data_IF_031511692439
#
_entry.id   IF_031511692439
#
_cell.length_a   1.000
_cell.length_b   1.000
_cell.length_c   1.000
_cell.angle_alpha   90.00
_cell.angle_beta   90.00
_cell.angle_gamma   90.00
#
_symmetry.space_group_name_H-M   'P 1'
#
loop_
_entity.id
_entity.type
_entity.pdbx_description
1 polymer ?
#
# COMPACT_ATOMS: atom_id res chain seq x y z
N UNK A 1 53.18 0.39 -24.43
CA UNK A 1 52.58 -0.93 -25.02
C UNK A 1 51.58 -1.48 -24.02
N UNK A 2 50.29 -1.22 -24.29
CA UNK A 2 49.22 -1.80 -23.66
C UNK A 2 49.22 -3.56 -23.81
N UNK A 3 49.24 -4.12 -22.50
CA UNK A 3 49.13 -5.52 -22.42
C UNK A 3 47.62 -5.81 -22.77
N UNK A 4 47.59 -6.66 -24.33
CA UNK A 4 46.35 -7.16 -24.57
C UNK A 4 45.44 -7.90 -23.68
N UNK A 5 46.28 -8.64 -22.56
CA UNK A 5 45.61 -9.42 -21.77
C UNK A 5 44.78 -8.47 -20.21
N UNK A 6 45.38 -7.36 -20.24
CA UNK A 6 44.47 -6.30 -19.49
C UNK A 6 43.55 -5.86 -20.52
N UNK A 7 43.25 -5.56 -21.63
CA UNK A 7 42.12 -5.53 -22.37
C UNK A 7 41.05 -6.72 -22.19
N UNK A 8 41.59 -7.67 -22.41
CA UNK A 8 40.91 -8.63 -22.33
C UNK A 8 39.79 -9.11 -21.22
N UNK A 9 40.58 -9.01 -20.26
CA UNK A 9 40.12 -9.26 -18.37
C UNK A 9 39.56 -7.75 -18.68
N UNK A 10 39.36 -6.55 -18.55
CA UNK A 10 38.82 -5.43 -18.35
C UNK A 10 37.23 -5.66 -19.32
N UNK A 11 37.75 -5.99 -20.42
CA UNK A 11 36.14 -6.19 -21.71
C UNK A 11 35.52 -7.42 -21.28
N UNK A 12 35.99 -8.31 -20.35
CA UNK A 12 34.59 -9.51 -19.66
C UNK A 12 34.31 -8.91 -18.31
N UNK A 13 35.36 -7.67 -17.47
CA UNK A 13 34.38 -7.29 -16.81
C UNK A 13 33.03 -6.49 -16.78
N UNK A 14 33.39 -5.80 -17.90
CA UNK A 14 32.78 -4.40 -18.31
C UNK A 14 31.13 -5.63 -18.90
N UNK A 15 31.30 -6.56 -19.67
CA UNK A 15 30.36 -7.44 -19.85
C UNK A 15 29.90 -8.11 -19.28
N UNK A 16 30.29 -8.69 -17.74
CA UNK A 16 29.79 -8.98 -17.02
C UNK A 16 28.82 -8.47 -16.02
N UNK A 17 29.58 -7.15 -16.17
CA UNK A 17 28.86 -6.13 -15.34
C UNK A 17 27.68 -5.42 -16.31
N UNK A 18 27.90 -5.33 -17.20
CA UNK A 18 26.45 -4.81 -18.16
C UNK A 18 25.62 -5.95 -17.88
N UNK A 19 26.02 -7.44 -18.33
CA UNK A 19 24.54 -8.32 -18.10
C UNK A 19 24.09 -8.67 -16.61
N UNK A 20 24.88 -8.15 -16.13
CA UNK A 20 23.97 -8.39 -14.29
C UNK A 20 23.14 -7.07 -14.23
N UNK A 21 23.29 -6.05 -14.77
CA UNK A 21 22.46 -4.52 -14.40
C UNK A 21 21.04 -4.64 -15.88
N UNK A 22 21.30 -5.84 -17.07
CA UNK A 22 19.86 -5.89 -17.44
C UNK A 22 19.33 -7.46 -16.78
N UNK A 23 19.87 -7.94 -16.09
CA UNK A 23 19.03 -8.76 -15.27
C UNK A 23 18.66 -8.04 -13.76
N UNK A 24 19.10 -7.05 -13.18
CA UNK A 24 18.81 -6.88 -12.05
C UNK A 24 17.77 -5.60 -12.65
N UNK A 25 16.61 -5.85 -13.76
CA UNK A 25 15.82 -4.84 -14.19
C UNK A 25 14.70 -4.48 -12.78
N UNK A 26 14.62 -3.25 -13.13
CA UNK A 26 13.54 -2.45 -12.40
C UNK A 26 12.36 -2.90 -12.17
N UNK A 27 12.56 -3.40 -10.68
CA UNK A 27 10.77 -3.08 -9.88
C UNK A 27 10.21 -2.23 -10.08
N UNK A 28 9.51 -2.34 -11.06
CA UNK A 28 8.15 -1.59 -11.14
C UNK A 28 7.15 -2.05 -9.98
N UNK A 29 6.42 -1.16 -9.32
CA UNK A 29 5.29 -1.51 -8.43
C UNK A 29 4.23 -1.96 -9.74
N UNK A 30 3.89 -2.85 -9.85
CA UNK A 30 2.46 -3.89 -10.71
C UNK A 30 1.49 -2.52 -9.89
N UNK A 31 0.56 -1.79 -10.84
CA UNK A 31 -0.72 -1.13 -10.62
C UNK A 31 -1.57 -2.19 -10.76
N UNK A 32 -1.86 -3.22 -9.66
CA UNK A 32 -2.69 -3.88 -9.12
C UNK A 32 -4.11 -3.20 -9.55
N UNK A 33 -4.80 -2.96 -10.76
CA UNK A 33 -6.51 -2.24 -10.32
C UNK A 33 -6.97 -2.71 -8.96
N UNK A 34 -7.81 -1.91 -8.68
CA UNK A 34 -8.43 -2.87 -7.49
C UNK A 34 -9.63 -3.78 -7.95
N UNK A 35 -9.88 -4.44 -7.04
CA UNK A 35 -11.18 -6.32 -6.99
C UNK A 35 -12.04 -4.86 -7.76
N UNK A 36 -12.76 -5.49 -8.39
CA UNK A 36 -14.39 -4.99 -8.15
C UNK A 36 -15.48 -5.02 -7.11
N UNK A 37 -15.87 -4.18 -6.99
CA UNK A 37 -16.99 -3.92 -6.08
C UNK A 37 -17.67 -5.48 -5.72
N UNK A 38 -17.57 -6.33 -5.15
CA UNK A 38 -18.45 -7.43 -4.34
C UNK A 38 -19.70 -7.11 -3.83
N UNK A 39 -21.03 -6.76 -4.35
CA UNK A 39 -21.99 -6.04 -4.08
C UNK A 39 -22.27 -6.93 -2.61
N UNK A 40 -22.14 -8.39 -2.99
CA UNK A 40 -22.42 -9.11 -1.60
C UNK A 40 -21.51 -8.81 0.04
N UNK A 41 -20.26 -8.61 -0.62
CA UNK A 41 -19.39 -8.18 0.40
C UNK A 41 -19.48 -6.82 0.83
N UNK A 42 -20.41 -6.05 0.42
CA UNK A 42 -20.54 -4.55 0.55
C UNK A 42 -21.80 -4.76 1.40
N UNK A 43 -22.62 -5.60 1.16
CA UNK A 43 -24.10 -5.65 1.93
C UNK A 43 -23.47 -5.93 3.04
N UNK A 44 -22.56 -7.53 3.39
CA UNK A 44 -22.70 -7.96 4.99
C UNK A 44 -21.69 -6.94 5.33
N UNK A 45 -21.02 -5.91 5.06
CA UNK A 45 -19.35 -4.97 5.57
C UNK A 45 -20.88 -3.77 6.12
N UNK A 46 -21.47 -3.62 5.53
CA UNK A 46 -22.56 -2.33 6.12
C UNK A 46 -23.22 -3.02 7.49
N UNK A 47 -24.00 -4.46 7.31
CA UNK A 47 -24.74 -5.07 8.41
C UNK A 47 -23.62 -5.17 9.79
N UNK A 48 -22.17 -5.41 9.32
CA UNK A 48 -21.38 -5.12 10.51
C UNK A 48 -20.95 -3.84 11.40
N UNK A 49 -20.97 -2.89 10.07
CA UNK A 49 -20.80 -1.92 10.42
C UNK A 49 -21.98 -0.79 11.50
N UNK A 50 -23.03 -1.00 11.06
CA UNK A 50 -24.00 -0.84 11.94
C UNK A 50 -24.28 -1.15 13.27
N UNK A 51 -24.04 -3.13 13.58
CA UNK A 51 -24.10 -3.70 14.99
C UNK A 51 -22.91 -2.92 15.22
N UNK A 52 -21.77 -2.47 15.12
CA UNK A 52 -20.50 -2.78 16.01
C UNK A 52 -19.70 -0.44 15.73
N UNK A 53 -19.85 -0.83 14.26
CA UNK A 53 -19.04 1.09 14.15
C UNK A 53 -19.61 2.06 14.17
N UNK A 54 -20.90 2.00 13.75
CA UNK A 54 -22.19 3.66 13.91
C UNK A 54 -22.26 4.08 15.23
N UNK A 55 -22.05 3.44 16.11
CA UNK A 55 -22.30 4.32 17.78
C UNK A 55 -21.12 5.12 17.71
N UNK A 56 -19.74 4.97 17.81
CA UNK A 56 -18.79 5.65 17.39
C UNK A 56 -18.32 6.60 16.51
N UNK A 57 -18.33 5.84 14.85
CA UNK A 57 -18.00 6.26 13.97
C UNK A 57 -19.14 7.04 13.32
N UNK A 58 -20.43 6.93 13.61
CA UNK A 58 -21.65 7.52 12.85
C UNK A 58 -21.99 6.90 12.20
N UNK A 59 -23.25 7.67 11.24
CA UNK A 59 -23.95 6.77 9.89
C UNK A 59 -22.93 6.54 8.81
N UNK A 60 -22.64 7.94 8.63
CA UNK A 60 -21.06 8.17 7.31
C UNK A 60 -19.72 7.76 8.06
N UNK A 61 -19.93 7.55 9.01
CA UNK A 61 -18.14 7.61 9.16
C UNK A 61 -17.60 8.63 9.60
N UNK A 62 -18.31 9.68 10.01
CA UNK A 62 -18.00 11.03 10.49
C UNK A 62 -17.20 11.45 11.98
N UNK A 63 -17.07 10.14 12.78
CA UNK A 63 -16.60 9.68 13.89
C UNK A 63 -17.49 10.42 15.08
N UNK A 64 -18.72 11.05 14.62
CA UNK A 64 -20.00 11.33 15.51
C UNK A 64 -20.85 10.72 15.79
N UNK A 65 -20.73 9.51 15.63
CA UNK A 65 -21.58 8.13 16.78
C UNK A 65 -22.04 9.06 17.83
N UNK A 66 -23.24 8.21 18.26
CA UNK A 66 -24.01 8.80 19.92
C UNK A 66 -23.06 8.49 20.95
N UNK A 67 -21.94 7.67 20.79
CA UNK A 67 -20.93 7.57 22.20
C UNK A 67 -19.70 8.19 22.15
N UNK A 68 -19.41 9.26 20.65
CA UNK A 68 -18.38 9.89 20.33
C UNK A 68 -17.94 10.57 21.83
N UNK A 69 -18.68 11.46 21.91
CA UNK A 69 -18.06 12.42 23.05
C UNK A 69 -17.82 11.93 24.73
N UNK A 70 -18.09 10.21 25.11
CA UNK A 70 -17.82 9.20 25.81
C UNK A 70 -16.50 9.01 25.94
N UNK A 71 -15.51 9.00 24.70
CA UNK A 71 -14.32 8.65 24.27
C UNK A 71 -13.15 9.81 25.09
N UNK A 72 -12.18 9.17 25.57
CA UNK A 72 -11.03 10.42 25.75
C UNK A 72 -10.00 10.77 24.40
N UNK A 73 -10.44 9.90 23.67
CA UNK A 73 -9.66 9.83 22.13
C UNK A 73 -10.77 9.96 20.94
N UNK A 74 -11.20 11.08 20.04
CA UNK A 74 -12.16 11.12 19.11
C UNK A 74 -12.09 9.64 18.49
N UNK A 75 -13.18 9.06 17.86
CA UNK A 75 -13.27 8.01 16.74
C UNK A 75 -12.85 8.75 15.74
N UNK A 76 -12.21 8.11 15.19
CA UNK A 76 -11.71 8.04 13.42
C UNK A 76 -12.75 8.78 12.62
N UNK A 77 -12.66 10.15 11.51
CA UNK A 77 -13.06 10.22 10.78
C UNK A 77 -12.91 9.43 9.44
N UNK A 78 -13.49 8.83 8.55
CA UNK A 78 -13.26 7.84 7.55
C UNK A 78 -12.98 8.80 6.30
N UNK A 79 -14.32 9.45 6.54
CA UNK A 79 -14.24 10.91 5.07
C UNK A 79 -13.21 11.56 4.59
N UNK A 80 -12.34 12.00 5.99
CA UNK A 80 -10.74 12.72 6.07
C UNK A 80 -9.90 11.88 5.20
N UNK A 81 -10.10 10.52 4.87
CA UNK A 81 -9.38 9.57 4.34
C UNK A 81 -7.72 9.67 4.85
N UNK A 82 -7.98 9.77 6.28
CA UNK A 82 -6.92 10.18 7.16
C UNK A 82 -6.37 9.09 7.87
N UNK A 83 -5.44 7.92 8.26
CA UNK A 83 -5.57 7.31 8.65
C UNK A 83 -3.48 7.05 9.36
N UNK A 84 -3.88 6.65 10.48
CA UNK A 84 -2.57 6.35 11.29
C UNK A 84 -1.72 5.21 11.07
N UNK A 85 -1.29 5.03 10.22
CA UNK A 85 -0.42 3.82 10.08
C UNK A 85 0.77 3.70 10.87
N UNK A 86 1.01 2.88 11.84
CA UNK A 86 1.96 2.56 13.00
C UNK A 86 2.64 1.12 12.11
N UNK A 87 3.99 1.19 12.61
CA UNK A 87 5.16 0.05 11.88
C UNK A 87 5.35 -0.76 13.02
#
# INVERSE_FOLDING_TARGET
MINKIKIGKKLIFLLTFMVFSVLAGPAFAEDVPADPIKKELLEAGKKVYFKRCVWCHGVEGGGDGPSHDRLFTKPRNFIQGTFKIRW
#
